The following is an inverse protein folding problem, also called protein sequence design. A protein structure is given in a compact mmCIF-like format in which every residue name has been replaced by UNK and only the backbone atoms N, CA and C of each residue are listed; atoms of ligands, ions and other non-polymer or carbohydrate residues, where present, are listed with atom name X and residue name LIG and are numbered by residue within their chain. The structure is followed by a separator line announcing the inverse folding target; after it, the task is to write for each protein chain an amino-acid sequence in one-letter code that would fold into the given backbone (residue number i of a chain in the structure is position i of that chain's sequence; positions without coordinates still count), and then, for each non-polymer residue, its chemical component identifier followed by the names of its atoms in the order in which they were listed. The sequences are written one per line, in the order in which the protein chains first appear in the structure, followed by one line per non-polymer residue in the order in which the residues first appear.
data_IF_844099541852
#
_entry.id   IF_844099541852
#
_cell.length_a   1.000
_cell.length_b   1.000
_cell.length_c   1.000
_cell.angle_alpha   90.00
_cell.angle_beta   90.00
_cell.angle_gamma   90.00
#
_symmetry.space_group_name_H-M   'P 1'
#
loop_
_entity.id
_entity.type
_entity.pdbx_description
1 polymer ?
#
# COMPACT_ATOMS: atom_id res chain seq x y z
N UNK A 1 -34.57 14.12 -15.17
CA UNK A 1 -32.86 14.58 -15.42
C UNK A 1 -32.51 14.70 -13.33
N UNK A 2 -33.09 15.32 -12.53
CA UNK A 2 -32.98 14.62 -11.12
C UNK A 2 -32.79 13.64 -10.55
N UNK A 3 -33.88 12.63 -10.51
CA UNK A 3 -34.29 11.15 -10.80
C UNK A 3 -32.74 10.16 -10.83
N UNK A 4 -31.88 10.64 -12.16
CA UNK A 4 -30.95 9.78 -12.62
C UNK A 4 -29.48 10.65 -11.90
N UNK A 5 -29.05 11.66 -11.45
CA UNK A 5 -28.42 12.27 -10.79
C UNK A 5 -28.43 12.07 -9.41
N UNK A 6 -29.80 11.76 -9.06
CA UNK A 6 -30.19 11.15 -7.86
C UNK A 6 -29.40 9.46 -7.76
N UNK A 7 -29.56 8.87 -8.41
CA UNK A 7 -29.63 7.27 -8.66
C UNK A 7 -27.78 7.13 -8.64
N UNK A 8 -27.11 8.39 -9.68
CA UNK A 8 -25.75 8.42 -9.91
C UNK A 8 -25.05 8.57 -8.65
N UNK A 9 -25.34 9.39 -7.87
CA UNK A 9 -24.94 10.01 -6.43
C UNK A 9 -24.95 8.56 -5.69
N UNK A 10 -25.98 7.82 -5.39
CA UNK A 10 -25.93 6.97 -4.61
C UNK A 10 -25.18 5.77 -4.72
N UNK A 11 -24.92 5.75 -6.41
CA UNK A 11 -23.72 4.34 -7.00
C UNK A 11 -22.83 5.07 -6.36
N UNK A 12 -22.21 5.92 -6.56
CA UNK A 12 -21.37 6.59 -5.92
C UNK A 12 -20.79 5.78 -4.58
N UNK A 13 -21.83 6.82 -3.55
CA UNK A 13 -21.52 6.54 -1.87
C UNK A 13 -21.76 4.96 -1.84
N UNK A 14 -22.46 4.00 -2.45
CA UNK A 14 -22.27 2.77 -2.08
C UNK A 14 -21.00 2.13 -2.48
N UNK A 15 -20.61 2.70 -3.45
CA UNK A 15 -19.13 2.18 -4.17
C UNK A 15 -18.04 2.77 -3.13
N UNK A 16 -18.22 3.73 -2.64
CA UNK A 16 -16.88 4.68 -1.32
C UNK A 16 -17.28 3.13 -0.44
N UNK A 17 -18.79 3.42 -0.05
CA UNK A 17 -19.06 2.44 1.43
C UNK A 17 -17.99 1.28 1.03
N UNK A 18 -17.96 0.51 -0.11
CA UNK A 18 -17.67 -1.07 -0.29
C UNK A 18 -16.41 -0.75 -0.67
N UNK A 19 -15.11 0.07 -1.11
CA UNK A 19 -14.00 0.59 -0.72
C UNK A 19 -13.27 0.28 0.77
N UNK A 20 -14.60 1.40 1.78
CA UNK A 20 -13.86 1.59 3.12
C UNK A 20 -14.01 0.40 3.93
N UNK A 21 -15.18 -0.69 3.40
CA UNK A 21 -15.07 -1.40 4.05
C UNK A 21 -13.93 -2.38 3.87
N UNK A 22 -13.62 -3.06 2.42
CA UNK A 22 -12.72 -3.62 1.84
C UNK A 22 -11.29 -3.17 2.72
N UNK A 23 -11.07 -1.55 2.67
CA UNK A 23 -9.99 -0.95 3.48
C UNK A 23 -9.47 -1.40 5.06
N UNK A 24 -11.11 -1.17 5.26
CA UNK A 24 -10.43 -2.26 6.67
C UNK A 24 -10.88 -3.48 7.05
N UNK A 25 -11.14 -4.18 5.92
CA UNK A 25 -10.51 -5.62 5.91
C UNK A 25 -8.94 -5.67 5.89
N UNK A 26 -8.51 -5.51 4.39
CA UNK A 26 -7.41 -5.58 4.24
C UNK A 26 -6.41 -5.38 5.88
N UNK A 27 -6.90 -4.09 5.93
CA UNK A 27 -5.81 -3.40 7.66
C UNK A 27 -6.45 -4.73 9.02
N UNK A 28 -7.51 -4.79 9.06
CA UNK A 28 -7.60 -5.56 10.53
C UNK A 28 -7.31 -7.48 10.01
N UNK A 29 -7.27 -8.00 8.62
CA UNK A 29 -7.71 -9.27 8.57
C UNK A 29 -6.04 -9.61 9.21
N UNK A 30 -4.58 -8.82 8.88
CA UNK A 30 -3.21 -9.36 9.82
C UNK A 30 -3.69 -9.45 10.90
N UNK A 31 -4.11 -8.61 11.59
CA UNK A 31 -4.19 -8.44 12.74
C UNK A 31 -4.85 -9.37 13.78
N UNK A 32 -6.59 -9.80 13.30
CA UNK A 32 -7.20 -11.17 13.75
C UNK A 32 -6.13 -12.11 13.49
N UNK A 33 -5.65 -12.16 12.41
CA UNK A 33 -4.90 -13.66 12.06
C UNK A 33 -3.50 -13.45 13.05
N UNK A 34 -3.05 -12.36 13.69
CA UNK A 34 -1.91 -12.34 14.50
C UNK A 34 -3.00 -12.65 15.89
N UNK A 35 -3.49 -12.11 16.01
CA UNK A 35 -4.43 -12.32 17.26
C UNK A 35 -5.01 -13.79 17.86
N UNK A 36 -5.27 -14.44 16.48
CA UNK A 36 -5.69 -15.68 16.91
C UNK A 36 -4.56 -16.50 16.93
N UNK A 37 -3.87 -16.42 16.25
CA UNK A 37 -2.42 -17.65 17.12
C UNK A 37 -1.77 -16.98 18.06
N UNK A 38 -1.71 -15.84 18.69
CA UNK A 38 -1.44 -15.12 20.11
C UNK A 38 -2.20 -16.22 20.91
N UNK A 39 -3.52 -16.30 20.68
CA UNK A 39 -4.73 -17.24 21.41
C UNK A 39 -4.26 -18.48 21.75
N UNK A 40 -3.57 -19.31 20.35
CA UNK A 40 -3.28 -20.50 19.99
C UNK A 40 -2.28 -20.69 20.78
N UNK A 41 -1.06 -20.06 20.43
CA UNK A 41 0.45 -20.08 20.72
C UNK A 41 1.05 -19.54 22.25
N UNK A 42 1.32 -20.02 23.36
CA UNK A 42 1.78 -19.20 24.65
C UNK A 42 2.44 -18.15 23.66
N UNK A 43 2.07 -16.67 24.74
CA UNK A 43 2.37 -15.47 24.13
C UNK A 43 4.40 -15.31 23.90
N UNK A 44 4.90 -16.30 24.60
CA UNK A 44 6.68 -16.90 24.95
C UNK A 44 6.56 -17.16 23.33
N UNK A 45 6.39 -18.06 22.88
CA UNK A 45 6.67 -19.18 21.91
C UNK A 45 6.69 -18.04 20.52
N UNK A 46 5.54 -17.21 20.46
CA UNK A 46 5.47 -16.29 19.13
C UNK A 46 6.65 -15.85 18.62
N UNK A 47 7.49 -16.14 17.72
CA UNK A 47 8.52 -15.51 16.77
C UNK A 47 8.40 -14.68 15.69
N UNK A 48 9.17 -14.12 15.32
CA UNK A 48 8.85 -12.85 14.75
C UNK A 48 8.31 -13.62 12.75
N UNK A 49 9.04 -14.59 13.07
CA UNK A 49 9.01 -15.19 11.60
C UNK A 49 7.71 -15.66 11.13
N UNK A 50 7.25 -15.93 12.65
CA UNK A 50 5.73 -16.83 12.08
C UNK A 50 4.84 -15.28 12.02
N UNK A 51 4.85 -14.94 12.95
CA UNK A 51 4.52 -13.28 12.01
C UNK A 51 4.03 -13.10 10.50
N UNK A 52 5.54 -12.85 9.98
CA UNK A 52 5.40 -13.10 8.92
C UNK A 52 4.54 -13.79 7.83
N UNK A 53 4.85 -14.95 8.37
CA UNK A 53 4.19 -16.46 7.56
C UNK A 53 2.89 -16.16 7.83
N UNK A 54 2.11 -15.72 8.74
CA UNK A 54 0.53 -15.60 9.35
C UNK A 54 0.75 -13.75 8.28
N UNK A 55 1.22 -12.90 7.91
CA UNK A 55 1.33 -12.22 7.28
C UNK A 55 1.24 -12.37 5.88
N UNK A 56 1.50 -13.27 5.16
CA UNK A 56 1.93 -13.88 3.96
C UNK A 56 0.43 -14.58 3.48
N UNK A 57 0.15 -15.50 4.63
CA UNK A 57 -1.31 -15.86 4.32
C UNK A 57 -2.41 -15.30 3.54
N UNK A 58 -2.46 -13.78 4.97
CA UNK A 58 -3.14 -12.86 5.01
C UNK A 58 -3.27 -12.73 3.97
N UNK A 59 -2.22 -12.08 2.98
CA UNK A 59 -1.69 -11.31 1.87
C UNK A 59 -2.22 -12.09 0.18
N UNK A 60 -1.93 -13.71 0.68
CA UNK A 60 -2.22 -14.33 -0.20
C UNK A 60 -3.89 -14.40 -0.58
N UNK A 61 -4.74 -14.29 0.87
CA UNK A 61 -6.38 -14.32 0.89
C UNK A 61 -7.02 -13.17 0.59
N UNK A 62 -6.10 -11.79 0.55
CA UNK A 62 -6.87 -10.62 0.02
C UNK A 62 -6.35 -10.56 -1.42
N UNK A 63 -5.61 -10.91 -2.22
CA UNK A 63 -4.71 -10.75 -3.28
C UNK A 63 -5.73 -11.56 -3.99
N UNK A 64 -5.61 -12.48 -3.81
CA UNK A 64 -6.89 -13.92 -4.64
C UNK A 64 -8.37 -12.68 -4.48
N UNK A 65 -8.92 -12.72 -3.81
CA UNK A 65 -10.33 -12.16 -3.39
C UNK A 65 -10.22 -10.13 -4.10
N UNK A 66 -9.37 -9.49 -4.12
CA UNK A 66 -9.05 -8.54 -5.25
C UNK A 66 -9.10 -8.60 -6.65
N UNK A 67 -8.36 -9.36 -7.06
CA UNK A 67 -8.17 -10.19 -7.90
C UNK A 67 -9.64 -10.78 -8.43
N UNK A 68 -10.31 -11.56 -8.06
CA UNK A 68 -11.66 -12.30 -7.77
C UNK A 68 -12.61 -10.63 -8.06
N UNK A 69 -12.49 -10.11 -7.42
CA UNK A 69 -13.77 -8.48 -7.19
C UNK A 69 -13.17 -7.57 -9.07
N UNK A 70 -11.67 -7.61 -8.77
CA UNK A 70 -11.41 -6.72 -10.06
C UNK A 70 -11.39 -7.49 -11.68
N UNK A 71 -11.60 -8.76 -11.51
CA UNK A 71 -11.59 -9.07 -13.00
C UNK A 71 -11.90 -8.83 -14.45
N UNK A 72 -13.13 -7.73 -14.40
CA UNK A 72 -13.58 -6.95 -15.79
C UNK A 72 -12.86 -6.18 -15.92
N UNK A 73 -11.80 -5.55 -15.55
CA UNK A 73 -11.25 -4.46 -15.85
C UNK A 73 -9.83 -4.95 -16.61
N UNK A 74 -10.25 -3.93 -18.17
CA UNK A 74 -9.08 -4.06 -18.74
C UNK A 74 -8.16 -2.94 -18.30
N UNK A 75 -7.01 -3.45 -18.70
CA UNK A 75 -5.65 -3.26 -18.51
C UNK A 75 -4.80 -2.92 -19.74
N UNK A 76 -4.86 -1.88 -20.05
CA UNK A 76 -3.75 -1.66 -21.25
C UNK A 76 -2.25 -1.31 -20.86
N UNK A 77 -1.56 -1.47 -21.77
CA UNK A 77 0.17 -1.29 -21.44
C UNK A 77 0.22 -0.49 -22.67
N UNK A 78 1.25 0.52 -21.85
CA UNK A 78 1.79 1.75 -22.39
C UNK A 78 2.87 2.64 -21.87
N UNK A 79 4.07 1.55 -21.68
CA UNK A 79 5.32 2.38 -20.80
C UNK A 79 5.81 3.70 -22.01
N UNK A 80 5.97 4.87 -22.00
CA UNK A 80 6.80 5.77 -22.87
C UNK A 80 7.99 6.15 -22.03
N UNK A 81 8.95 7.10 -22.44
CA UNK A 81 9.96 7.51 -21.75
C UNK A 81 9.95 8.41 -21.20
N UNK A 82 8.40 9.37 -21.23
CA UNK A 82 8.11 10.08 -20.12
C UNK A 82 8.02 9.71 -18.58
N UNK A 83 7.12 7.90 -18.46
CA UNK A 83 6.98 7.87 -17.68
C UNK A 83 7.85 7.57 -16.56
N UNK A 84 9.10 6.73 -17.69
CA UNK A 84 10.21 6.46 -16.70
C UNK A 84 11.25 7.89 -16.38
N UNK A 85 11.36 8.69 -17.10
CA UNK A 85 11.44 10.41 -16.65
C UNK A 85 10.71 10.33 -14.98
N UNK A 86 9.31 10.46 -15.41
CA UNK A 86 9.00 10.61 -14.08
C UNK A 86 9.03 9.82 -13.24
N UNK A 87 9.17 8.56 -13.14
CA UNK A 87 9.19 7.76 -11.92
C UNK A 87 11.21 7.63 -11.62
N UNK A 88 12.24 8.32 -12.41
CA UNK A 88 13.52 8.79 -11.84
C UNK A 88 13.11 10.15 -10.90
N UNK A 89 12.46 10.89 -11.47
CA UNK A 89 12.42 12.11 -10.75
C UNK A 89 11.55 12.35 -9.31
N UNK A 90 10.52 10.91 -9.21
CA UNK A 90 9.93 11.07 -8.10
C UNK A 90 10.95 10.16 -7.19
N UNK A 91 11.54 9.12 -7.47
CA UNK A 91 12.89 8.29 -6.69
C UNK A 91 13.62 9.27 -6.08
N UNK A 92 14.18 10.40 -6.51
CA UNK A 92 14.91 11.55 -6.64
C UNK A 92 13.79 12.40 -5.08
N UNK A 93 12.62 12.78 -5.59
CA UNK A 93 12.14 13.73 -4.53
C UNK A 93 11.83 13.10 -3.34
N UNK A 94 11.44 11.66 -3.36
CA UNK A 94 11.29 10.67 -2.23
C UNK A 94 12.47 10.62 -1.41
N UNK A 95 13.56 10.60 -1.62
CA UNK A 95 14.91 10.36 -0.92
C UNK A 95 15.10 11.72 -0.51
N UNK A 96 15.25 12.69 -1.20
CA UNK A 96 15.15 14.00 -1.04
C UNK A 96 14.17 14.34 0.54
N UNK A 97 12.96 14.01 0.49
CA UNK A 97 11.61 13.96 1.45
C UNK A 97 12.39 13.33 2.56
N UNK A 98 12.62 12.22 2.63
CA UNK A 98 13.03 11.38 3.26
C UNK A 98 14.44 11.56 4.46
N UNK A 99 15.29 12.11 3.82
CA UNK A 99 16.51 12.81 4.11
C UNK A 99 15.83 14.52 5.13
N UNK A 100 15.24 15.10 4.46
CA UNK A 100 14.75 16.25 4.43
C UNK A 100 13.88 15.97 6.40
N UNK A 101 12.83 14.93 5.88
CA UNK A 101 12.37 14.18 7.17
C UNK A 101 13.35 14.17 8.63
N UNK A 102 13.89 13.66 7.89
CA UNK A 102 14.86 12.62 9.36
C UNK A 102 16.06 14.13 10.13
N UNK A 103 15.68 15.07 10.02
CA UNK A 103 16.26 16.36 9.88
C UNK A 103 15.29 16.99 10.81
N UNK A 104 14.60 16.96 11.01
CA UNK A 104 13.06 17.78 11.64
C UNK A 104 12.56 16.59 12.61
N UNK A 105 12.63 15.35 12.30
CA UNK A 105 12.24 14.38 13.10
C UNK A 105 12.97 13.81 14.68
N UNK A 106 14.26 14.32 14.79
CA UNK A 106 15.29 14.19 15.61
C UNK A 106 14.92 14.43 17.20
N UNK A 107 14.07 14.50 17.61
CA UNK A 107 13.60 14.81 18.78
C UNK A 107 12.32 14.25 19.10
N UNK A 108 11.45 13.24 18.44
CA UNK A 108 9.83 12.65 18.74
C UNK A 108 9.96 11.02 18.95
N UNK A 109 9.06 10.58 19.52
CA UNK A 109 8.87 9.22 19.56
C UNK A 109 8.62 8.58 18.05
N UNK A 110 8.76 8.73 17.23
CA UNK A 110 8.61 8.33 15.93
C UNK A 110 9.78 7.67 15.35
N UNK A 111 10.96 8.50 15.95
CA UNK A 111 12.22 7.80 15.75
C UNK A 111 12.40 6.68 16.41
N UNK A 112 11.99 6.41 17.33
CA UNK A 112 12.01 5.41 18.84
C UNK A 112 10.88 3.93 17.81
N UNK A 113 10.01 4.00 17.40
CA UNK A 113 8.83 3.43 16.54
C UNK A 113 9.76 3.29 15.17
N UNK A 114 10.68 3.88 14.42
CA UNK A 114 11.65 3.89 13.47
C UNK A 114 12.47 2.67 14.01
N UNK A 115 13.32 2.90 14.79
CA UNK A 115 14.30 1.90 15.39
C UNK A 115 13.96 0.89 15.71
N UNK A 116 12.55 0.00 16.24
CA UNK A 116 11.77 -1.09 16.53
C UNK A 116 11.13 -1.62 15.49
N UNK A 117 11.06 -0.74 14.42
CA UNK A 117 11.21 -1.04 12.98
C UNK A 117 12.24 -2.08 12.29
N UNK A 118 13.04 -1.10 12.64
CA UNK A 118 14.98 -1.62 11.85
C UNK A 118 14.99 -3.25 12.91
N UNK A 119 15.07 -2.98 14.15
CA UNK A 119 15.29 -4.10 14.70
C UNK A 119 14.84 -5.33 14.48
N UNK A 120 13.25 -5.14 14.07
CA UNK A 120 12.76 -6.03 13.78
C UNK A 120 12.83 -6.22 12.66
N UNK A 121 13.18 -5.97 11.07
CA UNK A 121 13.45 -6.56 10.20
C UNK A 121 14.97 -7.23 10.10
N UNK A 122 15.99 -6.68 11.25
CA UNK A 122 17.16 -7.27 11.16
C UNK A 122 17.20 -9.00 11.57
N UNK A 123 15.74 -9.01 12.92
CA UNK A 123 15.85 -10.33 13.32
C UNK A 123 14.50 -11.42 12.65
N UNK A 124 14.13 -11.18 11.51
CA UNK A 124 13.44 -11.91 10.85
C UNK A 124 14.24 -12.56 9.33
N UNK A 125 13.96 -13.67 9.27
CA UNK A 125 13.91 -14.32 8.08
C UNK A 125 14.30 -13.46 7.06
N UNK A 126 15.75 -13.48 5.78
CA UNK A 126 15.29 -12.05 5.15
C UNK A 126 14.82 -12.89 3.96
N UNK A 127 14.53 -14.26 3.78
CA UNK A 127 13.77 -14.63 2.82
C UNK A 127 12.08 -14.27 2.88
N UNK A 128 11.91 -14.07 4.34
CA UNK A 128 10.48 -13.89 4.54
C UNK A 128 9.84 -12.13 4.38
N UNK A 129 11.02 -11.53 4.83
CA UNK A 129 11.27 -10.19 4.43
C UNK A 129 11.35 -9.65 3.17
N UNK A 130 11.69 -10.31 2.29
CA UNK A 130 11.94 -10.26 0.85
C UNK A 130 10.07 -10.54 0.45
N UNK A 131 9.68 -11.61 0.60
CA UNK A 131 8.41 -12.56 0.20
C UNK A 131 7.60 -11.43 0.58
N UNK A 132 7.13 -10.88 1.76
CA UNK A 132 6.43 -10.14 2.67
C UNK A 132 6.45 -8.40 1.88
N UNK A 133 7.50 -8.14 1.86
CA UNK A 133 7.66 -6.38 1.43
C UNK A 133 7.94 -6.01 0.61
N UNK A 134 8.97 -6.89 -0.42
CA UNK A 134 8.89 -6.55 -1.67
C UNK A 134 7.84 -7.20 -3.05
N UNK A 135 7.61 -8.37 -2.22
CA UNK A 135 6.61 -9.06 -3.24
C UNK A 135 5.09 -9.23 -3.01
N UNK A 136 4.88 -9.20 -1.70
CA UNK A 136 3.38 -9.81 -1.38
C UNK A 136 2.61 -8.29 -1.34
N UNK A 137 3.31 -7.63 -0.07
CA UNK A 137 3.10 -5.98 -0.08
C UNK A 137 2.19 -5.32 -1.21
N UNK A 138 2.99 -5.20 -1.59
CA UNK A 138 2.64 -4.45 -3.14
C UNK A 138 1.90 -4.67 -3.64
N UNK A 139 1.97 -6.32 -4.31
CA UNK A 139 1.01 -6.76 -5.32
C UNK A 139 -0.58 -5.96 -4.74
N UNK A 140 -0.88 -6.91 -3.39
CA UNK A 140 -1.88 -6.33 -2.47
C UNK A 140 -2.34 -5.05 -2.41
N UNK A 141 -1.34 -3.95 -1.55
CA UNK A 141 -1.33 -2.64 -1.76
C UNK A 141 -1.72 -2.16 -3.34
N UNK A 142 -1.57 -2.53 -4.66
CA UNK A 142 -1.55 -1.93 -5.68
C UNK A 142 -3.06 -2.41 -6.25
N UNK A 143 -3.04 -4.18 -5.92
CA UNK A 143 -4.97 -4.84 -6.47
C UNK A 143 -5.66 -3.26 -5.62
N UNK A 144 -5.42 -3.56 -4.16
CA UNK A 144 -6.56 -2.67 -3.66
C UNK A 144 -6.64 -1.15 -4.11
N UNK A 145 -5.62 -0.35 -4.23
CA UNK A 145 -5.70 0.87 -4.44
C UNK A 145 -6.01 1.21 -5.99
N UNK A 146 -5.66 0.49 -6.50
CA UNK A 146 -5.62 1.26 -7.76
C UNK A 146 -6.51 0.20 -8.62
N UNK A 147 -6.44 -1.44 -8.35
CA UNK A 147 -7.20 -2.18 -9.24
C UNK A 147 -8.67 -1.83 -8.89
N UNK A 148 -9.17 -2.20 -7.32
CA UNK A 148 -10.62 -1.80 -6.90
C UNK A 148 -11.07 -0.89 -6.82
N UNK A 149 -10.31 0.13 -6.26
CA UNK A 149 -10.78 1.84 -6.43
C UNK A 149 -11.00 2.49 -7.91
N UNK A 150 -9.97 1.73 -8.68
CA UNK A 150 -10.50 2.43 -10.22
C UNK A 150 -11.97 1.27 -10.71
N UNK A 151 -11.78 0.30 -10.24
CA UNK A 151 -12.98 -0.65 -10.31
C UNK A 151 -14.72 -0.08 -9.91
N UNK A 152 -14.79 0.15 -9.17
CA UNK A 152 -15.68 0.89 -8.11
C UNK A 152 -16.08 2.28 -8.19
N UNK A 153 -14.73 3.14 -8.52
CA UNK A 153 -15.08 4.63 -8.79
C UNK A 153 -15.18 4.79 -10.58
N UNK A 154 -16.13 4.99 -11.07
CA UNK A 154 -16.34 5.21 -12.40
C UNK A 154 -15.38 6.64 -13.13
N UNK A 155 -15.36 7.76 -12.40
CA UNK A 155 -14.53 9.34 -12.48
C UNK A 155 -13.39 8.97 -11.89
N UNK A 156 -12.31 8.40 -13.08
CA UNK A 156 -10.92 7.90 -13.23
C UNK A 156 -10.05 9.28 -11.98
N UNK A 157 -10.78 10.24 -12.20
CA UNK A 157 -9.95 11.74 -11.37
C UNK A 157 -10.52 11.49 -9.94
N UNK A 158 -11.75 11.13 -9.55
CA UNK A 158 -12.10 10.91 -8.25
C UNK A 158 -11.27 9.74 -7.50
N UNK A 159 -11.55 8.47 -8.85
CA UNK A 159 -10.42 7.22 -8.33
C UNK A 159 -8.96 7.55 -7.61
N UNK A 160 -8.44 8.24 -8.42
CA UNK A 160 -7.03 8.97 -8.70
C UNK A 160 -6.51 9.77 -6.89
N UNK A 161 -8.14 10.87 -6.69
CA UNK A 161 -7.63 11.50 -5.34
C UNK A 161 -8.04 10.43 -4.13
N UNK A 162 -9.03 9.63 -4.33
CA UNK A 162 -9.52 8.59 -3.34
C UNK A 162 -8.18 7.63 -2.93
N UNK A 163 -7.59 7.24 -4.12
CA UNK A 163 -6.51 6.26 -4.43
C UNK A 163 -4.92 7.17 -3.55
N UNK A 164 -5.12 8.46 -3.86
CA UNK A 164 -4.01 9.18 -3.01
C UNK A 164 -4.02 8.67 -1.51
N UNK A 165 -5.34 9.62 -1.09
CA UNK A 165 -5.87 10.01 0.01
C UNK A 165 -5.27 8.49 0.68
N UNK A 166 -6.24 7.31 0.70
CA UNK A 166 -6.26 6.01 0.81
C UNK A 166 -4.94 5.74 1.43
N UNK A 167 -4.12 5.86 0.44
CA UNK A 167 -2.74 5.18 0.24
C UNK A 167 -1.89 5.91 1.72
N UNK A 168 -1.85 6.92 1.76
CA UNK A 168 -1.26 7.82 2.62
C UNK A 168 -1.24 7.56 3.51
N UNK A 169 -3.04 7.36 3.76
CA UNK A 169 -3.52 7.22 5.10
C UNK A 169 -3.11 5.97 5.98
N UNK A 170 -3.02 5.04 5.14
CA UNK A 170 -2.84 3.61 5.51
C UNK A 170 -1.65 3.81 5.86
N UNK A 171 -0.53 4.63 5.57
CA UNK A 171 1.00 4.43 5.85
C UNK A 171 1.28 5.37 6.87
N UNK A 172 0.20 5.89 7.37
CA UNK A 172 0.45 7.52 8.53
C UNK A 172 0.31 7.02 9.81
N UNK A 173 -0.50 5.82 10.19
CA UNK A 173 -0.75 5.32 11.51
C UNK A 173 -1.52 6.53 12.11
N UNK A 174 -2.49 7.37 11.72
CA UNK A 174 -3.06 8.40 11.86
C UNK A 174 -2.28 9.75 12.50
N UNK A 175 -1.11 9.49 12.08
CA UNK A 175 -0.20 10.36 12.48
C UNK A 175 -0.41 11.39 11.06
N UNK A 176 -0.76 13.00 11.23
CA UNK A 176 -0.59 14.04 10.15
C UNK A 176 0.40 14.27 9.83
N UNK A 177 1.85 13.91 10.03
CA UNK A 177 2.65 14.69 9.83
C UNK A 177 3.67 13.41 8.98
N UNK A 178 3.03 12.54 9.36
CA UNK A 178 3.58 10.96 8.32
C UNK A 178 2.55 10.93 7.23
N UNK A 179 1.49 11.12 7.33
CA UNK A 179 0.06 11.31 6.46
C UNK A 179 1.30 12.44 5.36
N UNK A 180 1.49 13.73 5.39
CA UNK A 180 1.87 14.03 4.60
C UNK A 180 3.55 14.09 3.95
N UNK A 181 4.16 13.28 4.63
CA UNK A 181 5.49 12.37 3.62
C UNK A 181 5.26 11.44 3.05
N UNK A 182 4.04 10.24 3.30
CA UNK A 182 3.61 9.71 2.75
C UNK A 182 2.83 10.11 0.95
N UNK A 183 1.90 11.54 1.32
CA UNK A 183 1.34 12.03 0.35
C UNK A 183 2.40 12.08 -1.43
N UNK A 184 3.58 12.36 -1.24
CA UNK A 184 4.34 12.39 -2.67
C UNK A 184 4.21 11.41 -3.53
N UNK A 185 4.84 10.20 -2.72
CA UNK A 185 4.66 9.10 -2.87
C UNK A 185 3.53 8.48 -3.71
N UNK A 186 2.66 8.92 -2.45
CA UNK A 186 1.34 8.21 -3.04
C UNK A 186 0.28 8.80 -4.67
N UNK A 187 0.87 10.19 -4.48
CA UNK A 187 0.64 10.83 -5.65
C UNK A 187 1.38 10.18 -6.84
N UNK A 188 2.39 9.90 -6.35
CA UNK A 188 2.82 9.70 -8.05
C UNK A 188 2.67 8.01 -8.36
N UNK A 189 2.67 7.45 -7.55
CA UNK A 189 2.58 5.15 -6.96
C UNK A 189 0.78 5.87 -8.11
N UNK A 190 0.51 6.47 -7.98
CA UNK A 190 -1.40 6.38 -8.41
C UNK A 190 -1.46 7.02 -9.75
N UNK A 191 -0.72 7.67 -10.00
CA UNK A 191 -0.47 8.53 -11.19
C UNK A 191 -0.16 8.02 -12.02
N UNK A 192 1.45 7.02 -11.77
CA UNK A 192 1.59 5.69 -12.92
C UNK A 192 0.71 5.09 -13.40
N UNK A 193 -0.21 4.51 -12.38
CA UNK A 193 -1.72 3.48 -12.66
C UNK A 193 -2.19 4.80 -13.29
N UNK A 194 -2.53 5.92 -13.41
CA UNK A 194 -3.53 6.87 -13.86
C UNK A 194 -3.48 6.44 -15.50
N UNK A 195 -1.82 7.00 -15.52
CA UNK A 195 -1.71 7.23 -16.81
C UNK A 195 -1.59 5.77 -17.82
N UNK A 196 -0.99 4.90 -17.06
CA UNK A 196 -0.68 3.31 -17.64
C UNK A 196 -2.04 2.72 -17.78
N UNK A 197 -3.03 2.57 -16.81
CA UNK A 197 -3.47 1.76 -16.75
C UNK A 197 -2.86 0.28 -16.71
N UNK A 198 -1.89 0.24 -16.24
CA UNK A 198 -0.99 -0.74 -15.98
C UNK A 198 -1.21 -1.56 -14.30
N UNK A 199 -1.25 -2.27 -14.11
CA UNK A 199 -1.15 -3.14 -12.92
C UNK A 199 0.29 -3.89 -12.27
N UNK A 200 0.23 -3.83 -13.61
CA UNK A 200 2.00 -5.11 -13.77
C UNK A 200 2.80 -3.54 -13.99
N UNK A 201 2.71 -2.53 -14.49
CA UNK A 201 4.01 -1.37 -14.11
C UNK A 201 4.30 -0.71 -12.95
N UNK A 202 3.01 -0.78 -11.85
CA UNK A 202 2.72 -0.36 -10.93
C UNK A 202 3.13 -1.15 -9.46
N UNK A 203 2.82 -2.61 -9.73
CA UNK A 203 3.13 -3.60 -8.47
C UNK A 203 5.02 -3.21 -9.22
N UNK A 204 5.55 -3.52 -10.41
CA UNK A 204 7.03 -3.16 -10.45
C UNK A 204 7.54 -2.01 -10.28
N UNK A 205 7.50 -1.23 -10.30
CA UNK A 205 7.70 0.26 -9.89
C UNK A 205 7.55 0.53 -8.53
N UNK A 206 6.60 -0.53 -7.45
CA UNK A 206 6.63 -0.69 -6.18
C UNK A 206 7.40 -1.65 -5.42
N UNK A 207 8.01 -2.46 -6.05
CA UNK A 207 8.14 -3.18 -5.74
C UNK A 207 9.61 -3.32 -5.76
N UNK A 208 10.40 -2.70 -6.83
CA UNK A 208 11.79 -1.63 -7.11
C UNK A 208 11.79 -0.79 -5.50
N UNK A 209 10.91 0.14 -5.15
CA UNK A 209 10.69 1.25 -4.73
C UNK A 209 11.23 0.82 -3.26
N UNK A 210 10.06 -0.22 -2.81
CA UNK A 210 9.99 -1.13 -1.60
C UNK A 210 11.93 -2.08 -1.34
N UNK A 211 12.70 -2.64 -2.29
CA UNK A 211 13.58 -3.04 -2.42
C UNK A 211 14.71 -2.02 -2.03
N UNK A 212 14.46 -0.66 -2.69
CA UNK A 212 16.02 0.24 -2.34
C UNK A 212 15.18 0.68 -0.86
N UNK A 213 14.07 0.87 -0.51
CA UNK A 213 13.94 0.93 1.04
C UNK A 213 14.59 0.08 2.25
N UNK A 214 14.80 -1.04 1.86
CA UNK A 214 14.82 -2.11 2.69
C UNK A 214 16.48 -3.00 2.60
N UNK A 215 17.08 -2.62 1.11
CA UNK A 215 18.20 -3.45 0.81
C UNK A 215 19.01 -2.81 1.82
N UNK A 216 19.33 -2.03 2.61
CA UNK A 216 20.29 -1.39 3.52
C UNK A 216 19.99 -2.72 5.04
N UNK A 217 18.90 -3.49 4.54
CA UNK A 217 18.64 -4.52 6.17
C UNK A 217 19.02 -5.92 5.47
N UNK A 218 19.37 -6.09 4.16
CA UNK A 218 19.70 -7.39 3.57
C UNK A 218 21.28 -7.67 3.21
N UNK A 219 21.68 -6.27 3.69
CA UNK A 219 23.22 -6.48 3.33
C UNK A 219 23.73 -6.53 5.14
#
# INVERSE_FOLDING_TARGET
MELVIQNNKMKIIVNLLKILLLFFLLNYLNLFLFKVVEFFVNKDLITLDLVFIINLIGSTILITLFSYLSKNNKEYYKLNLKSILIIIIVIIITLVLEVSLSLFLDSTEQTIIFHKRMNYYKSVNKLLLILQIIVFSPIEEELFFRKIIFTYLENRKLALIVSIILFAFAHSYFNLEIFILFLPISIIISLIYYKTNSLKVNCIFHMLFNCFAIIKYLI
#
